data_IF_712088322524
#
_entry.id   IF_712088322524
#
_cell.length_a   1.000
_cell.length_b   1.000
_cell.length_c   1.000
_cell.angle_alpha   90.00
_cell.angle_beta   90.00
_cell.angle_gamma   90.00
#
_symmetry.space_group_name_H-M   'P 1'
#
loop_
_entity.id
_entity.type
_entity.pdbx_description
1 polymer ?
#
# COMPACT_ATOMS: atom_id res chain seq x y z
N UNK A 1 -57.22 47.10 -7.16
CA UNK A 1 -56.07 47.42 -6.22
C UNK A 1 -55.77 46.14 -6.63
N UNK A 2 -55.04 45.74 -7.46
CA UNK A 2 -54.69 44.32 -7.62
C UNK A 2 -53.42 44.21 -9.26
N UNK A 3 -52.07 44.28 -8.93
CA UNK A 3 -51.53 44.06 -9.75
C UNK A 3 -49.67 44.23 -9.56
N UNK A 4 -49.57 44.39 -7.94
CA UNK A 4 -47.96 44.38 -6.78
C UNK A 4 -47.60 42.68 -6.86
N UNK A 5 -48.68 42.07 -7.16
CA UNK A 5 -48.48 40.73 -6.06
C UNK A 5 -47.47 39.28 -7.20
N UNK A 6 -47.31 39.63 -8.87
CA UNK A 6 -47.03 38.69 -9.40
C UNK A 6 -45.45 38.73 -9.56
N UNK A 7 -45.15 39.83 -9.64
CA UNK A 7 -43.35 40.46 -9.66
C UNK A 7 -42.39 39.76 -8.74
N UNK A 8 -43.39 39.00 -7.25
CA UNK A 8 -42.37 38.98 -6.42
C UNK A 8 -42.29 37.41 -6.10
N UNK A 9 -43.23 36.29 -6.99
CA UNK A 9 -43.03 35.21 -7.25
C UNK A 9 -42.16 34.72 -8.32
N UNK A 10 -41.82 35.68 -9.08
CA UNK A 10 -40.47 35.25 -10.66
C UNK A 10 -39.05 35.43 -9.83
N UNK A 11 -38.92 36.48 -8.92
CA UNK A 11 -37.46 36.38 -8.31
C UNK A 11 -37.35 34.49 -7.61
N UNK A 12 -38.04 34.58 -6.67
CA UNK A 12 -38.00 33.20 -5.88
C UNK A 12 -37.37 32.79 -6.61
N UNK A 13 -37.59 31.92 -7.71
CA UNK A 13 -37.58 30.76 -8.59
C UNK A 13 -36.74 30.94 -9.06
N UNK A 14 -36.20 31.87 -9.47
CA UNK A 14 -34.31 31.53 -10.27
C UNK A 14 -33.31 31.45 -9.47
N UNK A 15 -33.89 31.83 -7.95
CA UNK A 15 -32.75 31.35 -7.11
C UNK A 15 -32.21 30.47 -6.90
N UNK A 16 -32.97 29.21 -6.79
CA UNK A 16 -33.25 28.06 -6.29
C UNK A 16 -32.49 27.05 -7.74
N UNK A 17 -32.66 27.79 -8.50
CA UNK A 17 -31.39 27.28 -10.04
C UNK A 17 -30.18 27.26 -9.68
N UNK A 18 -29.75 27.82 -9.01
CA UNK A 18 -28.41 28.53 -8.69
C UNK A 18 -27.49 27.10 -7.45
N UNK A 19 -27.85 25.74 -8.03
CA UNK A 19 -27.41 24.91 -7.41
C UNK A 19 -25.68 24.84 -7.74
N UNK A 20 -24.72 25.51 -7.26
CA UNK A 20 -23.49 25.80 -7.54
C UNK A 20 -22.95 24.25 -7.60
N UNK A 21 -22.63 24.18 -9.09
CA UNK A 21 -21.59 23.18 -9.20
C UNK A 21 -20.37 23.00 -8.59
N UNK A 22 -20.67 21.94 -7.41
CA UNK A 22 -19.29 21.61 -6.50
C UNK A 22 -18.25 21.25 -7.69
N UNK A 23 -17.57 22.06 -7.77
CA UNK A 23 -16.62 21.50 -9.02
C UNK A 23 -15.91 19.78 -8.38
N UNK A 24 -16.06 19.09 -9.26
CA UNK A 24 -15.97 17.33 -8.71
C UNK A 24 -13.94 17.71 -8.37
N UNK A 25 -13.98 17.24 -7.05
CA UNK A 25 -12.21 16.84 -6.77
C UNK A 25 -11.48 15.86 -7.76
N UNK A 26 -10.22 16.29 -7.61
CA UNK A 26 -9.02 15.91 -8.50
C UNK A 26 -9.64 14.27 -7.40
N UNK A 27 -9.07 13.10 -8.49
CA UNK A 27 -8.75 11.90 -8.21
C UNK A 27 -7.57 11.85 -7.15
N UNK A 28 -7.86 11.27 -5.99
CA UNK A 28 -6.49 10.67 -5.36
C UNK A 28 -6.30 10.06 -5.68
N UNK A 29 -4.63 9.56 -6.09
CA UNK A 29 -4.04 7.97 -5.59
C UNK A 29 -3.33 8.08 -4.63
N UNK A 30 -2.86 7.55 -3.65
CA UNK A 30 -2.51 6.71 -2.98
C UNK A 30 -1.16 6.06 -3.03
N UNK A 31 0.14 6.47 -2.53
CA UNK A 31 1.63 5.44 -3.14
C UNK A 31 2.61 5.37 -1.82
N UNK A 32 3.48 4.71 -2.16
CA UNK A 32 4.68 5.01 -1.21
C UNK A 32 5.34 6.33 -0.66
N UNK A 33 5.38 6.59 -1.47
CA UNK A 33 6.19 8.12 -1.97
C UNK A 33 7.34 7.76 -3.03
N UNK A 34 8.78 8.83 -2.29
CA UNK A 34 9.81 9.00 -2.90
C UNK A 34 10.29 8.57 -4.14
N UNK A 35 11.45 7.70 -4.30
CA UNK A 35 11.39 7.55 -5.92
C UNK A 35 10.69 6.71 -6.67
N UNK A 36 10.21 5.43 -6.14
CA UNK A 36 8.95 4.71 -6.67
C UNK A 36 7.90 5.56 -6.87
N UNK A 37 7.09 6.54 -6.14
CA UNK A 37 5.93 6.72 -6.85
C UNK A 37 6.55 8.19 -7.79
N UNK A 38 7.70 8.84 -7.86
CA UNK A 38 8.24 9.64 -9.11
C UNK A 38 8.14 8.83 -10.20
N UNK A 39 8.60 7.67 -10.26
CA UNK A 39 8.29 6.72 -11.39
C UNK A 39 7.14 5.98 -11.85
N UNK A 40 6.13 6.39 -10.73
CA UNK A 40 4.71 5.98 -10.92
C UNK A 40 4.07 7.45 -11.38
N UNK A 41 4.57 8.24 -11.16
CA UNK A 41 4.49 9.95 -11.74
C UNK A 41 4.66 9.78 -12.95
N UNK A 42 5.92 9.54 -14.17
CA UNK A 42 6.15 9.48 -15.21
C UNK A 42 5.12 8.30 -15.99
N UNK A 43 5.35 7.02 -15.28
CA UNK A 43 4.77 5.94 -16.04
C UNK A 43 3.09 5.63 -16.42
N UNK A 44 2.39 6.31 -15.09
CA UNK A 44 1.37 5.90 -14.71
C UNK A 44 0.41 7.29 -14.74
N UNK A 45 0.56 8.33 -13.88
CA UNK A 45 -0.72 9.02 -13.50
C UNK A 45 -0.51 10.30 -14.37
N UNK A 46 1.07 10.74 -14.98
CA UNK A 46 0.87 11.42 -16.33
C UNK A 46 0.62 11.26 -17.75
N UNK A 47 0.63 10.14 -17.83
CA UNK A 47 -0.52 9.44 -18.84
C UNK A 47 -1.28 9.46 -18.96
N UNK A 48 -2.12 8.79 -17.87
CA UNK A 48 -3.51 8.96 -17.54
C UNK A 48 -4.19 10.27 -17.48
N UNK A 49 -3.71 10.97 -16.73
CA UNK A 49 -4.16 12.48 -17.11
C UNK A 49 -4.53 13.28 -17.99
N UNK A 50 -3.17 12.65 -19.24
CA UNK A 50 -3.45 13.51 -20.78
C UNK A 50 -4.32 12.49 -21.61
N UNK A 51 -4.49 11.51 -21.27
CA UNK A 51 -5.65 10.61 -21.91
C UNK A 51 -7.04 10.75 -21.43
N UNK A 52 -7.30 10.86 -20.00
CA UNK A 52 -9.16 10.85 -19.69
C UNK A 52 -9.15 11.85 -19.47
N UNK A 53 -8.07 12.90 -19.42
CA UNK A 53 -8.46 14.62 -18.92
C UNK A 53 -8.66 14.57 -17.40
N UNK A 54 -8.62 13.52 -17.10
CA UNK A 54 -8.81 13.74 -15.49
C UNK A 54 -7.68 14.37 -14.79
N UNK A 55 -7.52 15.16 -13.53
CA UNK A 55 -6.66 15.46 -12.76
C UNK A 55 -6.48 14.40 -11.43
N UNK A 56 -4.87 14.39 -11.42
CA UNK A 56 -5.00 13.78 -10.02
C UNK A 56 -4.34 14.99 -9.19
N UNK A 57 -4.54 13.87 -7.75
CA UNK A 57 -4.33 14.51 -6.66
C UNK A 57 -3.54 13.31 -6.38
N UNK A 58 -2.20 13.33 -5.58
CA UNK A 58 -1.25 12.60 -5.50
C UNK A 58 -0.93 12.58 -3.69
N UNK A 59 -1.17 11.35 -2.90
CA UNK A 59 -0.46 11.38 -1.33
C UNK A 59 0.28 10.15 -1.55
N UNK A 60 0.62 10.24 -0.41
CA UNK A 60 1.88 9.27 -0.04
C UNK A 60 1.17 7.96 1.60
N UNK A 61 1.63 7.22 1.89
CA UNK A 61 1.56 6.82 3.35
C UNK A 61 2.48 5.84 3.50
N UNK A 62 2.22 5.48 4.94
CA UNK A 62 3.55 4.48 5.65
C UNK A 62 2.78 2.81 5.49
N UNK A 63 1.64 2.76 4.98
CA UNK A 63 0.90 1.32 5.52
C UNK A 63 -0.09 1.24 6.47
N UNK A 64 -0.56 -0.04 6.88
CA UNK A 64 -1.24 -0.66 7.87
C UNK A 64 -2.89 -0.47 7.42
N UNK A 65 -3.32 -1.60 7.60
CA UNK A 65 -4.67 -1.91 7.53
C UNK A 65 -5.62 -0.96 8.75
N UNK A 66 -4.81 -0.35 9.91
CA UNK A 66 -5.87 0.58 10.87
C UNK A 66 -5.47 1.54 10.21
N UNK A 67 -4.86 2.62 9.47
CA UNK A 67 -4.85 3.86 8.56
C UNK A 67 -6.06 3.80 7.60
N UNK A 68 -6.39 2.83 6.80
CA UNK A 68 -7.60 2.22 6.12
C UNK A 68 -9.16 2.59 6.99
N UNK A 69 -8.98 1.58 7.79
CA UNK A 69 -10.47 1.77 8.86
C UNK A 69 -10.40 3.32 9.43
N UNK A 70 -9.38 3.57 10.27
CA UNK A 70 -9.54 5.27 10.68
C UNK A 70 -9.83 6.24 9.62
N UNK A 71 -9.32 6.26 8.36
CA UNK A 71 -10.15 6.99 7.51
C UNK A 71 -11.86 6.53 6.80
N UNK A 72 -11.76 5.38 6.63
CA UNK A 72 -12.58 5.07 6.13
C UNK A 72 -14.31 5.57 7.37
N UNK A 73 -13.72 5.10 8.45
CA UNK A 73 -14.69 5.37 9.69
C UNK A 73 -14.81 6.71 10.20
N UNK A 74 -13.48 7.64 10.18
CA UNK A 74 -13.82 8.99 9.99
C UNK A 74 -14.41 9.65 9.32
N UNK A 75 -15.08 9.09 8.37
CA UNK A 75 -16.10 10.00 7.22
C UNK A 75 -15.39 11.07 6.41
N UNK A 76 -14.41 11.55 6.34
CA UNK A 76 -13.94 12.29 5.52
C UNK A 76 -12.95 11.70 4.73
N UNK A 77 -13.13 10.47 4.74
CA UNK A 77 -12.23 10.12 3.19
C UNK A 77 -12.06 10.29 1.99
N UNK A 78 -10.50 11.07 1.73
CA UNK A 78 -10.73 11.34 0.40
C UNK A 78 -9.76 10.91 -0.67
N UNK A 79 -9.55 9.72 0.11
CA UNK A 79 -7.95 8.78 -0.85
C UNK A 79 -9.62 8.00 -1.88
N UNK A 80 -9.05 7.68 -3.31
CA UNK A 80 -10.04 6.68 -4.06
C UNK A 80 -9.44 5.62 -4.43
N UNK A 81 -7.62 5.92 -4.87
CA UNK A 81 -7.05 4.52 -5.12
C UNK A 81 -5.81 4.52 -4.33
N UNK A 82 -5.69 3.25 -3.62
CA UNK A 82 -4.66 2.86 -2.62
C UNK A 82 -3.83 2.00 -3.33
N UNK A 83 -2.77 1.92 -3.47
CA UNK A 83 -1.90 0.70 -3.22
C UNK A 83 -1.31 0.37 -2.24
N UNK A 84 -1.46 -0.74 -1.94
CA UNK A 84 -1.54 -1.54 -0.67
C UNK A 84 -0.33 -2.85 -0.81
N UNK A 85 -0.33 -3.34 0.11
CA UNK A 85 0.60 -4.66 0.29
C UNK A 85 -0.46 -5.65 0.60
N UNK A 86 -0.14 -7.11 -0.30
CA UNK A 86 -1.22 -8.11 -0.27
C UNK A 86 -1.89 -8.26 0.82
N UNK A 87 -1.31 -8.48 2.19
CA UNK A 87 -1.89 -8.75 3.39
C UNK A 87 -3.07 -7.69 3.72
N UNK A 88 -2.75 -6.38 3.30
CA UNK A 88 -3.81 -5.09 3.45
C UNK A 88 -5.35 -5.27 2.76
N UNK A 89 -4.77 -5.50 1.42
CA UNK A 89 -5.62 -5.72 0.34
C UNK A 89 -6.84 -6.99 0.84
N UNK A 90 -6.16 -8.42 1.58
CA UNK A 90 -6.65 -9.53 1.54
C UNK A 90 -7.66 -8.92 2.66
N UNK A 91 -6.97 -8.43 4.21
CA UNK A 91 -7.53 -8.10 5.01
C UNK A 91 -9.03 -7.00 5.05
N UNK A 92 -8.49 -5.90 4.24
CA UNK A 92 -9.37 -4.99 4.00
C UNK A 92 -10.24 -5.05 3.42
N UNK A 93 -10.54 -6.33 2.06
CA UNK A 93 -11.46 -6.52 0.80
C UNK A 93 -12.29 -7.43 2.48
N UNK A 94 -11.51 -8.51 2.53
CA UNK A 94 -12.67 -9.25 4.00
C UNK A 94 -13.58 -8.47 5.11
N UNK A 95 -12.92 -6.85 5.38
CA UNK A 95 -13.72 -6.01 6.45
C UNK A 95 -14.63 -5.33 5.31
N UNK A 96 -14.24 -5.39 4.01
CA UNK A 96 -15.60 -4.35 2.97
C UNK A 96 -15.09 -2.61 3.20
N UNK A 97 -13.60 -2.47 3.19
CA UNK A 97 -13.28 -1.35 3.28
C UNK A 97 -12.53 -0.78 1.62
N UNK A 98 -12.95 -1.77 1.11
CA UNK A 98 -12.60 -1.61 -0.73
C UNK A 98 -14.09 -1.91 -1.51
N UNK A 99 -14.03 -1.58 -2.19
CA UNK A 99 -15.17 -1.26 -3.62
C UNK A 99 -14.56 -2.82 -4.02
N UNK A 100 -15.59 -3.63 -4.77
CA UNK A 100 -15.50 -4.80 -5.89
C UNK A 100 -14.82 -4.13 -6.83
N UNK A 101 -13.98 -5.05 -7.81
CA UNK A 101 -13.39 -4.38 -8.97
C UNK A 101 -14.25 -5.06 -10.16
N UNK A 102 -15.14 -4.12 -11.06
CA UNK A 102 -15.41 -4.88 -11.91
C UNK A 102 -14.29 -5.21 -13.55
N UNK A 103 -13.92 -6.69 -13.45
CA UNK A 103 -12.76 -7.09 -14.15
C UNK A 103 -13.51 -7.17 -15.72
N UNK A 104 -14.38 -7.05 -15.93
CA UNK A 104 -14.88 -6.28 -17.59
C UNK A 104 -14.31 -4.88 -17.91
N UNK A 105 -14.11 -3.79 -16.76
CA UNK A 105 -13.32 -2.80 -17.27
C UNK A 105 -12.17 -3.08 -17.60
N UNK A 106 -11.40 -3.96 -16.71
CA UNK A 106 -9.89 -4.44 -16.96
C UNK A 106 -9.52 -5.37 -17.70
N UNK A 107 -10.51 -5.74 -18.70
CA UNK A 107 -10.15 -6.30 -19.57
C UNK A 107 -9.68 -8.21 -19.13
N UNK A 108 -10.65 -8.52 -18.18
CA UNK A 108 -10.74 -9.57 -17.81
C UNK A 108 -9.23 -10.27 -16.56
N UNK A 109 -9.91 -10.74 -15.94
CA UNK A 109 -8.95 -12.26 -14.91
C UNK A 109 -7.94 -12.46 -15.65
N UNK A 110 -8.04 -13.17 -17.00
CA UNK A 110 -6.84 -13.93 -17.18
C UNK A 110 -5.31 -12.97 -18.07
N UNK A 111 -5.56 -11.46 -18.23
CA UNK A 111 -5.11 -10.80 -18.34
C UNK A 111 -3.86 -10.24 -17.32
N UNK A 112 -3.99 -11.08 -15.93
CA UNK A 112 -2.69 -10.83 -14.73
C UNK A 112 -2.36 -11.89 -14.39
N UNK A 113 -1.26 -11.86 -13.69
CA UNK A 113 -0.72 -13.10 -12.90
C UNK A 113 -2.06 -14.09 -11.95
N UNK A 114 -1.98 -15.29 -11.93
CA UNK A 114 -3.28 -15.54 -11.25
C UNK A 114 -2.87 -14.91 -9.70
N UNK A 115 -1.50 -14.82 -8.97
CA UNK A 115 -1.61 -14.16 -7.74
C UNK A 115 -1.76 -12.57 -7.53
N UNK A 116 -1.57 -12.09 -8.85
CA UNK A 116 -1.91 -10.36 -9.07
C UNK A 116 -4.13 -10.36 -8.86
N UNK A 117 -4.98 -11.47 -8.79
CA UNK A 117 -6.01 -11.55 -9.17
C UNK A 117 -7.01 -11.34 -7.81
N UNK A 118 -7.65 -10.41 -7.37
CA UNK A 118 -8.46 -10.09 -6.02
C UNK A 118 -9.56 -9.37 -6.40
N UNK A 119 -10.84 -9.70 -5.49
CA UNK A 119 -12.15 -9.17 -5.77
C UNK A 119 -12.06 -7.73 -5.24
N UNK A 120 -11.40 -7.40 -4.37
CA UNK A 120 -11.15 -6.00 -4.49
C UNK A 120 -10.07 -5.13 -5.01
N UNK A 121 -9.21 -5.77 -5.52
CA UNK A 121 -7.80 -5.03 -5.84
C UNK A 121 -7.06 -6.06 -6.61
N UNK A 122 -6.12 -5.55 -7.63
CA UNK A 122 -5.17 -6.09 -8.60
C UNK A 122 -4.08 -5.51 -8.67
N UNK A 123 -3.00 -6.88 -8.99
CA UNK A 123 -1.52 -6.64 -8.22
C UNK A 123 -0.63 -5.19 -9.94
N UNK A 124 -0.10 -4.61 -9.17
CA UNK A 124 0.19 -3.06 -9.95
C UNK A 124 1.79 -3.30 -10.26
N UNK A 125 2.08 -4.03 -9.48
CA UNK A 125 3.82 -4.53 -8.89
C UNK A 125 3.85 -5.25 -8.46
N UNK A 126 5.17 -6.14 -9.08
CA UNK A 126 6.22 -7.55 -8.01
C UNK A 126 7.03 -7.06 -7.75
N UNK A 127 6.98 -7.21 -6.37
CA UNK A 127 8.86 -6.57 -5.36
C UNK A 127 9.59 -7.65 -5.01
N UNK A 128 10.52 -7.43 -4.29
CA UNK A 128 11.13 -8.10 -3.59
C UNK A 128 11.80 -7.42 -2.32
N UNK A 129 11.66 -8.33 -1.10
CA UNK A 129 12.53 -7.78 -0.06
C UNK A 129 13.85 -8.73 0.03
N UNK A 130 15.01 -7.92 -0.78
CA UNK A 130 15.94 -8.49 -0.65
C UNK A 130 16.94 -7.61 0.65
N UNK A 131 18.64 -8.35 0.99
CA UNK A 131 19.08 -8.03 1.18
C UNK A 131 20.57 -7.71 0.00
N UNK A 132 20.35 -6.31 1.42
CA UNK A 132 21.56 -5.35 0.90
C UNK A 132 22.45 -4.76 1.56
N UNK A 133 23.44 -4.16 1.00
CA UNK A 133 24.31 -3.55 1.97
C UNK A 133 25.04 -2.69 1.46
N UNK A 134 26.41 -1.95 2.43
CA UNK A 134 26.91 -0.96 1.66
C UNK A 134 28.38 -0.77 1.44
N UNK A 135 28.39 -1.13 0.07
CA UNK A 135 29.68 -1.67 -0.85
C UNK A 135 30.59 -1.13 -0.72
N UNK A 136 30.60 0.15 0.02
CA UNK A 136 31.85 0.69 0.15
C UNK A 136 32.47 0.38 1.70
N UNK A 137 31.61 -0.29 2.10
CA UNK A 137 32.08 -0.93 3.78
C UNK A 137 32.34 -2.08 3.57
N UNK A 138 31.75 -3.10 2.61
CA UNK A 138 32.11 -4.55 2.52
C UNK A 138 32.61 -4.78 1.14
N UNK A 139 33.67 -4.91 1.04
CA UNK A 139 34.79 -4.94 -0.30
C UNK A 139 35.08 -6.60 0.01
N UNK A 140 34.77 -7.33 -1.65
CA UNK A 140 34.99 -8.56 -1.48
C UNK A 140 34.02 -9.16 -1.06
N UNK A 141 34.29 -10.85 -0.18
CA UNK A 141 33.07 -11.46 0.43
C UNK A 141 31.76 -10.86 1.15
N UNK A 142 30.74 -11.08 0.51
CA UNK A 142 29.73 -10.34 1.38
C UNK A 142 28.53 -10.94 1.95
N UNK A 143 27.70 -10.82 2.57
CA UNK A 143 26.58 -11.87 2.94
C UNK A 143 25.82 -12.42 2.01
N UNK A 144 25.59 -13.14 1.61
CA UNK A 144 24.59 -13.57 0.92
C UNK A 144 23.20 -14.76 1.44
N UNK A 145 22.84 -14.30 2.77
CA UNK A 145 22.10 -15.00 3.01
C UNK A 145 21.31 -14.41 4.36
N UNK A 146 20.01 -14.81 4.97
CA UNK A 146 19.78 -14.58 6.16
C UNK A 146 20.69 -14.30 7.22
N UNK A 147 20.95 -16.35 7.39
CA UNK A 147 22.50 -16.34 8.35
C UNK A 147 23.17 -15.34 8.42
N UNK A 148 23.47 -14.78 7.40
CA UNK A 148 24.91 -14.16 7.25
C UNK A 148 24.51 -12.61 7.70
N UNK A 149 23.22 -12.43 7.40
CA UNK A 149 22.80 -10.52 8.47
C UNK A 149 23.10 -11.11 9.65
N UNK A 150 22.81 -12.01 10.32
CA UNK A 150 23.28 -12.39 11.72
C UNK A 150 24.56 -12.51 12.25
N UNK A 151 25.66 -12.69 11.31
CA UNK A 151 26.85 -13.02 11.51
C UNK A 151 27.52 -11.64 11.49
N UNK A 152 27.24 -11.06 12.41
CA UNK A 152 28.10 -9.45 12.95
C UNK A 152 29.73 -10.14 13.62
N UNK A 153 30.10 -10.94 13.50
CA UNK A 153 31.44 -11.46 14.21
C UNK A 153 31.88 -11.47 12.20
N UNK A 154 32.10 -11.72 11.38
CA UNK A 154 32.05 -11.86 10.21
C UNK A 154 32.18 -10.34 9.45
N UNK A 155 30.75 -9.70 9.54
CA UNK A 155 30.03 -8.83 9.28
C UNK A 155 30.26 -7.64 10.08
N UNK A 156 31.07 -6.87 11.00
CA UNK A 156 30.20 -5.74 11.89
C UNK A 156 29.55 -4.58 10.96
N UNK A 157 28.98 -4.30 12.01
CA UNK A 157 28.33 -3.04 10.86
C UNK A 157 26.49 -2.85 11.95
N UNK A 158 26.14 -1.48 11.80
CA UNK A 158 24.38 -1.32 11.95
C UNK A 158 23.76 -2.41 11.24
N UNK A 159 22.62 -2.96 11.31
CA UNK A 159 21.69 -3.76 11.13
C UNK A 159 20.64 -2.97 10.74
N UNK A 160 19.37 -2.97 9.84
CA UNK A 160 18.23 -2.07 9.40
C UNK A 160 17.62 -3.60 9.33
N UNK A 161 16.23 -3.71 9.36
CA UNK A 161 14.75 -4.14 9.38
C UNK A 161 13.76 -3.55 9.34
N UNK A 162 12.64 -3.91 8.86
CA UNK A 162 11.27 -3.06 8.43
C UNK A 162 11.19 -3.00 10.11
N UNK A 163 9.92 -1.45 10.46
CA UNK A 163 9.17 -1.40 11.61
C UNK A 163 8.07 -2.46 11.41
N UNK A 164 8.20 -3.92 11.49
CA UNK A 164 7.07 -4.89 11.74
C UNK A 164 7.37 -5.88 11.42
N UNK A 165 6.41 -6.75 11.98
CA UNK A 165 6.40 -8.32 12.17
C UNK A 165 6.33 -9.16 10.65
N UNK A 166 5.80 -8.23 9.71
CA UNK A 166 5.76 -8.82 8.53
C UNK A 166 6.77 -8.57 7.36
N UNK A 167 7.30 -9.86 7.13
CA UNK A 167 9.24 -9.43 6.08
C UNK A 167 10.08 -10.58 7.63
N UNK A 168 9.92 -8.95 8.43
CA UNK A 168 10.81 -9.23 9.71
C UNK A 168 10.85 -11.01 10.38
N UNK A 169 9.55 -11.14 10.46
CA UNK A 169 9.96 -12.54 11.45
C UNK A 169 9.99 -13.73 10.24
N UNK A 170 10.03 -13.86 9.17
CA UNK A 170 10.34 -14.99 7.86
C UNK A 170 11.84 -14.61 8.31
N UNK A 171 12.16 -13.37 8.00
CA UNK A 171 13.53 -13.21 7.64
C UNK A 171 14.53 -13.58 8.92
N UNK A 172 13.65 -13.16 10.02
CA UNK A 172 14.43 -14.23 11.16
C UNK A 172 14.32 -15.85 11.02
N UNK A 173 13.43 -16.53 11.02
CA UNK A 173 13.38 -17.69 11.23
C UNK A 173 14.24 -18.41 9.90
N UNK A 174 14.26 -17.82 8.91
CA UNK A 174 15.26 -18.15 7.49
C UNK A 174 16.79 -18.01 8.21
N UNK A 175 16.82 -16.71 8.73
CA UNK A 175 18.19 -16.77 9.71
C UNK A 175 18.43 -18.10 10.44
N UNK A 176 17.61 -18.31 11.36
CA UNK A 176 17.54 -19.46 12.14
C UNK A 176 17.72 -21.07 11.55
N UNK A 177 17.65 -21.16 9.74
CA UNK A 177 17.72 -22.20 9.36
C UNK A 177 16.92 -22.74 9.22
N UNK A 178 15.18 -22.14 9.40
CA UNK A 178 14.26 -22.38 8.64
C UNK A 178 14.45 -22.54 7.18
N UNK A 179 14.07 -23.33 6.39
CA UNK A 179 13.81 -23.72 5.01
C UNK A 179 12.49 -22.62 4.71
N UNK A 180 13.05 -21.84 3.35
CA UNK A 180 12.15 -20.92 2.83
C UNK A 180 10.22 -21.28 2.45
N UNK A 181 10.48 -22.96 2.17
CA UNK A 181 8.89 -23.35 2.28
C UNK A 181 8.11 -23.69 3.35
N UNK A 182 8.86 -23.92 4.60
CA UNK A 182 8.78 -23.93 5.93
C UNK A 182 8.19 -22.62 6.92
N UNK A 183 8.41 -21.88 6.21
CA UNK A 183 8.27 -20.36 7.20
C UNK A 183 7.19 -20.36 7.59
N UNK A 184 5.95 -20.64 6.50
CA UNK A 184 5.09 -20.09 7.07
C UNK A 184 4.00 -21.28 8.07
N UNK A 185 4.56 -22.56 7.64
CA UNK A 185 4.30 -23.35 8.68
C UNK A 185 4.58 -23.22 9.76
N UNK A 186 5.66 -22.54 10.46
CA UNK A 186 6.08 -22.32 11.16
C UNK A 186 5.47 -21.08 12.35
N UNK A 187 5.61 -20.18 11.50
CA UNK A 187 4.63 -18.74 12.15
C UNK A 187 3.29 -19.60 12.40
N UNK A 188 2.73 -20.33 11.40
CA UNK A 188 1.47 -20.81 11.75
C UNK A 188 1.32 -21.45 13.61
N UNK A 189 2.26 -21.33 14.53
CA UNK A 189 2.30 -21.65 15.99
C UNK A 189 2.62 -20.62 16.50
N UNK A 190 2.21 -20.63 18.07
CA UNK A 190 3.48 -19.72 19.00
C UNK A 190 4.59 -19.82 19.26
N UNK A 191 4.49 -20.97 19.30
CA UNK A 191 6.59 -21.33 19.32
C UNK A 191 7.32 -21.37 18.06
N UNK A 192 6.77 -20.89 16.94
CA UNK A 192 7.24 -20.57 16.18
C UNK A 192 7.31 -19.02 15.89
N UNK A 193 6.31 -18.07 16.21
CA UNK A 193 6.46 -16.96 16.23
C UNK A 193 7.37 -16.43 17.33
N UNK A 194 7.23 -17.17 19.01
CA UNK A 194 8.31 -17.20 19.35
C UNK A 194 9.59 -17.09 19.41
N UNK A 195 10.15 -18.28 18.54
CA UNK A 195 11.50 -18.75 18.01
C UNK A 195 12.08 -17.34 17.30
N UNK A 196 11.11 -16.79 16.35
CA UNK A 196 11.07 -15.61 15.38
C UNK A 196 12.04 -14.20 15.99
N UNK A 197 11.01 -14.21 17.10
CA UNK A 197 11.86 -13.36 18.45
C UNK A 197 12.34 -13.37 18.83
N UNK A 198 12.98 -14.67 19.46
CA UNK A 198 13.94 -14.70 20.17
C UNK A 198 15.63 -14.76 19.13
N UNK A 199 14.94 -14.79 17.82
CA UNK A 199 16.23 -14.61 16.88
C UNK A 199 16.50 -13.38 16.42
N UNK A 200 15.17 -12.43 16.58
CA UNK A 200 15.08 -10.83 16.35
C UNK A 200 16.18 -9.99 17.91
N UNK A 201 15.88 -11.07 19.13
CA UNK A 201 16.55 -10.43 20.66
C UNK A 201 18.25 -10.61 19.80
N UNK A 202 18.40 -11.61 19.64
CA UNK A 202 20.02 -11.63 19.37
C UNK A 202 20.87 -10.88 18.38
N UNK A 203 19.81 -10.05 17.95
CA UNK A 203 21.05 -9.25 16.48
C UNK A 203 20.07 -7.58 17.54
N UNK A 204 19.22 -7.23 17.99
CA UNK A 204 18.89 -6.35 18.72
C UNK A 204 19.41 -5.11 19.21
N UNK A 205 20.86 -5.35 19.60
CA UNK A 205 21.90 -5.04 20.01
C UNK A 205 22.69 -3.69 18.96
N UNK A 206 22.98 -4.85 17.81
CA UNK A 206 23.47 -4.15 16.69
C UNK A 206 23.00 -3.00 15.67
#
# INVERSE_FOLDING_TARGET
MQSKSTWMFALAAVALMLSTAVPARDLTVVSWGGAYQDAQREVYFKPFMEKAKIKLAEENWDGGVGTLRAKIQGGNNNWDVVQVESEELLLGCEEGLYEKLDWSKLGGKDKYLPDAVNDCGVGAIVYSFILAYDGDKIKGDAPKSWADFWNVQKWPGKRALRKGPKTTLEIALMADGVAPKDVYKTLGTNEGVERAFKKLDQLKAN
#
